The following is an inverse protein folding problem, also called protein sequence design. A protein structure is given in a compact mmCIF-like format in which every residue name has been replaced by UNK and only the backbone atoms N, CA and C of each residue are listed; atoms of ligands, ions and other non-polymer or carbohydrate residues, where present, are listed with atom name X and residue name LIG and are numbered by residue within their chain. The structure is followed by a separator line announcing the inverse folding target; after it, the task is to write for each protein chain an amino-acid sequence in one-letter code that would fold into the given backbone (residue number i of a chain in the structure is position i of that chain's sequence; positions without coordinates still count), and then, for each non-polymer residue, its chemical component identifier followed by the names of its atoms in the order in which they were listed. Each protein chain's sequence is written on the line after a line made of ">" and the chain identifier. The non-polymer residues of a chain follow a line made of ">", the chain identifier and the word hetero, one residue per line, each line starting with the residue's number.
data_IF_876901266806
#
_entry.id   IF_876901266806
#
_cell.length_a   1.000
_cell.length_b   1.000
_cell.length_c   1.000
_cell.angle_alpha   90.00
_cell.angle_beta   90.00
_cell.angle_gamma   90.00
#
_symmetry.space_group_name_H-M   'P 1'
#
loop_
_entity.id
_entity.type
_entity.pdbx_description
1 polymer ?
#
# COMPACT_ATOMS: atom_id res chain seq x y z
N UNK A 1 24.09 28.44 22.59
CA UNK A 1 24.35 27.39 22.75
C UNK A 1 22.69 26.68 23.58
N UNK A 2 21.85 25.92 23.00
CA UNK A 2 20.62 25.38 23.24
C UNK A 2 21.04 23.90 24.10
N UNK A 3 20.53 24.64 25.66
CA UNK A 3 20.43 23.26 26.24
C UNK A 3 19.73 21.79 25.77
N UNK A 4 20.24 20.90 25.30
CA UNK A 4 19.30 19.96 25.42
C UNK A 4 18.62 19.37 26.16
N UNK A 5 17.27 18.46 25.67
CA UNK A 5 16.70 18.09 26.87
C UNK A 5 17.39 17.48 27.19
N UNK A 6 16.51 16.88 28.46
CA UNK A 6 17.04 15.46 29.10
C UNK A 6 16.65 14.10 28.45
N UNK A 7 15.43 14.08 27.34
CA UNK A 7 14.97 13.42 26.39
C UNK A 7 15.86 13.21 25.46
N UNK A 8 16.20 14.39 25.01
CA UNK A 8 17.32 13.98 23.83
C UNK A 8 18.59 13.24 24.19
N UNK A 9 19.04 12.99 25.63
CA UNK A 9 20.00 12.51 25.59
C UNK A 9 19.73 10.99 26.31
N UNK A 10 18.79 10.85 26.66
CA UNK A 10 18.17 9.77 27.26
C UNK A 10 17.89 8.97 26.11
N UNK A 11 17.17 9.46 24.88
CA UNK A 11 17.12 8.64 23.55
C UNK A 11 18.10 8.63 22.99
N UNK A 12 19.31 9.20 23.03
CA UNK A 12 21.00 8.42 22.11
C UNK A 12 21.23 7.86 22.57
N UNK A 13 20.84 7.28 24.57
CA UNK A 13 21.57 6.36 25.28
C UNK A 13 20.98 5.47 24.59
N UNK A 14 19.96 5.32 24.42
CA UNK A 14 19.03 4.06 24.06
C UNK A 14 19.28 4.30 22.50
N UNK A 15 19.52 4.45 21.75
CA UNK A 15 19.54 4.54 20.43
C UNK A 15 20.95 3.58 20.47
N UNK A 16 22.21 3.62 21.21
CA UNK A 16 23.28 3.21 20.91
C UNK A 16 22.76 1.49 21.09
N UNK A 17 21.86 1.36 21.97
CA UNK A 17 21.55 -0.07 22.18
C UNK A 17 20.75 -0.43 21.58
N UNK A 18 19.85 -0.01 20.34
CA UNK A 18 18.98 -0.52 19.22
C UNK A 18 17.67 0.13 20.16
N UNK A 19 17.42 0.57 20.93
CA UNK A 19 15.84 0.92 21.60
C UNK A 19 15.78 2.26 21.13
N UNK A 20 14.62 2.12 20.99
CA UNK A 20 13.92 3.58 20.56
C UNK A 20 13.00 3.96 21.84
N UNK A 21 12.83 5.28 22.66
CA UNK A 21 12.21 5.40 23.78
C UNK A 21 11.07 6.22 23.25
N UNK A 22 9.69 6.11 23.38
CA UNK A 22 8.25 6.76 23.06
C UNK A 22 7.81 7.29 24.49
N UNK A 23 7.21 8.47 24.08
CA UNK A 23 6.28 8.88 25.69
C UNK A 23 5.46 7.46 25.82
N UNK A 24 5.00 7.59 27.11
CA UNK A 24 3.12 6.23 27.17
C UNK A 24 2.12 7.22 26.53
N UNK A 25 2.37 8.71 26.45
CA UNK A 25 1.24 9.79 26.06
C UNK A 25 1.60 9.29 24.58
N UNK A 26 2.26 8.88 23.83
CA UNK A 26 2.68 9.06 22.51
C UNK A 26 1.28 7.38 21.85
N UNK A 27 2.09 6.37 22.68
CA UNK A 27 1.09 5.08 22.87
C UNK A 27 -0.50 5.81 22.98
N UNK A 28 -0.61 6.35 24.03
CA UNK A 28 -2.25 6.59 24.48
C UNK A 28 -2.71 7.33 23.32
N UNK A 29 -2.22 8.22 23.56
CA UNK A 29 -2.56 9.51 21.96
C UNK A 29 -3.12 8.97 20.68
N UNK A 30 -2.28 7.44 20.20
CA UNK A 30 -2.81 6.93 19.08
C UNK A 30 -3.20 5.75 18.90
N UNK A 31 -3.38 5.16 20.08
CA UNK A 31 -4.07 3.74 20.46
C UNK A 31 -3.11 2.78 19.67
N UNK A 32 -2.03 2.71 19.97
CA UNK A 32 -1.07 2.03 19.35
C UNK A 32 -0.83 0.76 19.85
N UNK A 33 -1.54 -0.73 19.29
CA UNK A 33 -1.63 -1.83 20.03
C UNK A 33 -0.29 -2.60 19.64
N UNK A 34 0.49 -3.25 20.07
CA UNK A 34 1.74 -4.06 19.65
C UNK A 34 0.82 -5.17 19.03
N UNK A 35 1.63 -5.72 17.41
CA UNK A 35 0.81 -7.05 16.96
C UNK A 35 1.29 -7.95 17.50
N UNK A 36 -0.24 -8.96 17.91
CA UNK A 36 0.17 -10.13 18.00
C UNK A 36 1.07 -11.31 16.78
N UNK A 37 2.21 -11.68 17.35
CA UNK A 37 3.30 -12.54 16.72
C UNK A 37 2.40 -13.78 16.17
N UNK A 38 2.01 -14.47 15.42
CA UNK A 38 1.45 -15.60 15.29
C UNK A 38 1.56 -16.70 14.34
N UNK A 39 3.26 -16.42 14.13
CA UNK A 39 3.86 -16.95 12.75
C UNK A 39 4.19 -18.28 13.13
N UNK A 40 4.60 -18.85 14.53
CA UNK A 40 4.87 -19.83 14.55
C UNK A 40 3.42 -20.77 15.22
N UNK A 41 2.38 -20.11 15.22
CA UNK A 41 0.96 -20.88 15.70
C UNK A 41 -0.05 -21.72 14.57
N UNK A 42 0.32 -21.12 13.55
CA UNK A 42 -0.54 -21.32 12.11
C UNK A 42 -0.35 -19.62 10.72
N UNK A 43 -0.62 -20.18 10.15
CA UNK A 43 -0.58 -18.82 9.11
C UNK A 43 -2.23 -19.30 8.44
N UNK A 44 -2.54 -19.90 9.16
CA UNK A 44 -4.50 -19.76 8.58
C UNK A 44 -5.55 -18.46 8.84
N UNK A 45 -5.69 -17.72 8.27
CA UNK A 45 -6.13 -16.16 7.63
C UNK A 45 -7.67 -16.42 8.36
N UNK A 46 -8.28 -17.57 8.67
CA UNK A 46 -9.22 -17.71 9.26
C UNK A 46 -9.01 -17.67 11.14
N UNK A 47 -8.11 -18.03 11.42
CA UNK A 47 -7.53 -17.84 12.81
C UNK A 47 -7.40 -15.96 13.08
N UNK A 48 -7.40 -15.11 11.95
CA UNK A 48 -7.50 -14.10 12.33
C UNK A 48 -8.72 -12.98 12.71
N UNK A 49 -9.63 -13.90 12.04
CA UNK A 49 -11.17 -13.88 12.36
C UNK A 49 -10.99 -13.10 14.36
N UNK A 50 -10.16 -14.44 15.05
CA UNK A 50 -10.25 -14.31 16.44
C UNK A 50 -9.20 -13.33 17.54
N UNK A 51 -8.57 -13.23 16.39
CA UNK A 51 -7.28 -12.23 17.35
C UNK A 51 -7.49 -10.57 16.29
N UNK A 52 -7.86 -10.72 15.48
CA UNK A 52 -7.73 -8.90 14.67
C UNK A 52 -8.87 -8.12 15.03
N UNK A 53 -9.79 -8.67 15.53
CA UNK A 53 -11.40 -8.05 16.20
C UNK A 53 -10.05 -7.38 17.73
N UNK A 54 -9.65 -7.45 18.19
CA UNK A 54 -8.88 -6.53 19.32
C UNK A 54 -7.69 -6.49 19.13
N UNK A 55 -6.62 -6.58 18.25
CA UNK A 55 -5.45 -6.33 18.10
C UNK A 55 -5.02 -6.49 16.81
N UNK A 56 -3.83 -6.04 15.93
CA UNK A 56 -3.11 -6.45 15.22
C UNK A 56 -2.62 -7.39 14.78
N UNK A 57 -2.65 -8.18 14.06
CA UNK A 57 -1.56 -9.31 14.12
C UNK A 57 -0.54 -9.78 12.62
N UNK A 58 0.56 -10.38 13.40
CA UNK A 58 1.68 -10.71 12.39
C UNK A 58 1.47 -12.12 11.65
N UNK A 59 1.45 -12.20 10.86
CA UNK A 59 1.72 -13.56 9.72
C UNK A 59 2.78 -13.59 8.66
N UNK A 60 3.10 -14.60 8.51
CA UNK A 60 3.96 -14.93 7.36
C UNK A 60 2.94 -15.45 6.04
N UNK A 61 3.19 -14.35 4.98
CA UNK A 61 2.04 -14.58 4.10
C UNK A 61 2.95 -14.63 2.84
N UNK A 62 2.71 -15.46 1.91
CA UNK A 62 2.58 -16.02 0.21
C UNK A 62 2.60 -14.34 -0.19
N UNK A 63 3.81 -13.89 -1.11
CA UNK A 63 3.67 -12.95 -2.06
C UNK A 63 2.84 -12.82 -3.28
N UNK A 64 2.47 -14.09 -3.91
CA UNK A 64 1.84 -14.48 -4.66
C UNK A 64 0.47 -13.83 -4.52
N UNK A 65 -0.26 -13.92 -3.42
CA UNK A 65 -1.28 -13.53 -2.83
C UNK A 65 -1.52 -12.15 -2.75
N UNK A 66 -0.73 -11.49 -2.44
CA UNK A 66 -0.61 -9.90 -2.40
C UNK A 66 -0.93 -9.09 -3.35
N UNK A 67 -1.60 -7.67 -2.84
CA UNK A 67 -1.96 -6.84 -3.87
C UNK A 67 -1.66 -5.44 -3.45
N UNK A 68 -1.11 -4.61 -4.72
CA UNK A 68 -0.43 -3.66 -4.17
C UNK A 68 -1.60 -2.42 -4.83
N UNK A 69 -1.88 -1.34 -3.74
CA UNK A 69 -2.77 -0.15 -4.13
C UNK A 69 -2.63 0.09 -5.70
N UNK A 70 -3.34 0.48 -6.82
CA UNK A 70 -4.73 0.13 -6.70
C UNK A 70 -5.37 -1.25 -7.15
N UNK A 71 -4.91 -1.86 -7.59
CA UNK A 71 -4.87 -3.16 -7.86
C UNK A 71 -3.81 -4.54 -8.43
N UNK A 72 -2.45 -4.02 -8.07
CA UNK A 72 -1.45 -4.85 -8.64
C UNK A 72 -1.06 -6.04 -7.70
N UNK A 73 -1.18 -7.05 -8.96
CA UNK A 73 -0.77 -8.77 -7.94
C UNK A 73 0.68 -7.95 -7.67
N UNK A 74 1.53 -8.58 -6.55
CA UNK A 74 3.29 -8.83 -6.29
C UNK A 74 3.52 -10.20 -6.92
N UNK A 75 2.82 -10.50 -7.39
CA UNK A 75 2.92 -12.01 -8.06
C UNK A 75 4.54 -12.26 -9.09
N UNK A 76 5.51 -12.54 -9.08
CA UNK A 76 6.71 -12.24 -9.95
C UNK A 76 6.53 -12.35 -11.13
N UNK A 77 5.59 -12.50 -12.15
CA UNK A 77 4.96 -12.76 -13.27
C UNK A 77 4.12 -11.55 -13.29
N UNK A 78 3.87 -10.63 -12.54
CA UNK A 78 2.36 -9.28 -12.72
C UNK A 78 3.10 -8.36 -13.31
N UNK A 79 2.31 -7.74 -13.71
CA UNK A 79 2.49 -5.94 -14.17
C UNK A 79 2.32 -4.96 -13.23
N UNK A 80 3.26 -5.65 -12.23
CA UNK A 80 3.40 -3.99 -11.21
C UNK A 80 4.62 -3.36 -10.94
N UNK A 81 4.06 -2.25 -11.60
CA UNK A 81 5.31 -1.00 -12.07
C UNK A 81 6.92 -0.97 -11.05
N UNK A 82 6.21 -0.81 -10.39
CA UNK A 82 7.13 -0.47 -9.07
C UNK A 82 8.13 -1.92 -8.58
N UNK A 83 7.88 -3.09 -9.10
CA UNK A 83 7.66 -4.20 -9.62
C UNK A 83 9.20 -4.46 -10.48
N UNK A 84 8.56 -4.18 -11.57
CA UNK A 84 9.33 -4.24 -13.11
C UNK A 84 10.64 -3.30 -12.67
N UNK A 85 10.48 -2.21 -12.29
CA UNK A 85 10.91 -0.92 -12.19
C UNK A 85 12.36 -1.59 -11.19
N UNK A 86 12.01 -2.31 -10.13
CA UNK A 86 13.50 -3.03 -9.02
C UNK A 86 13.87 -3.86 -10.00
N UNK A 87 13.42 -4.74 -10.82
CA UNK A 87 13.73 -6.13 -11.43
C UNK A 87 15.04 -5.62 -12.33
N UNK A 88 14.40 -4.69 -13.20
CA UNK A 88 15.11 -4.00 -14.35
C UNK A 88 16.31 -3.34 -13.73
N UNK A 89 16.45 -2.83 -12.43
CA UNK A 89 17.28 -2.16 -11.88
C UNK A 89 18.18 -3.09 -11.24
N UNK A 90 17.96 -4.09 -10.62
CA UNK A 90 18.94 -5.49 -9.89
C UNK A 90 19.86 -6.03 -10.94
N UNK A 91 19.72 -5.99 -12.31
CA UNK A 91 20.34 -6.30 -13.28
C UNK A 91 21.26 -5.29 -14.30
N UNK A 92 21.03 -3.20 -13.59
CA UNK A 92 21.78 -2.67 -14.22
C UNK A 92 22.65 -2.01 -13.64
N UNK A 93 23.84 -1.66 -13.97
CA UNK A 93 24.74 -0.44 -13.36
C UNK A 93 23.78 0.90 -13.00
N UNK A 94 23.16 1.45 -13.98
CA UNK A 94 22.07 2.83 -13.93
C UNK A 94 21.19 3.06 -13.10
N UNK A 95 20.83 1.98 -12.37
CA UNK A 95 19.91 1.27 -11.45
C UNK A 95 18.58 2.44 -10.91
N UNK A 96 19.30 3.81 -11.15
CA UNK A 96 18.21 5.22 -10.49
C UNK A 96 17.32 5.58 -11.71
N UNK A 97 18.04 5.30 -12.38
CA UNK A 97 18.66 5.79 -13.98
C UNK A 97 16.95 5.19 -14.42
N UNK A 98 16.96 3.51 -14.34
CA UNK A 98 16.29 2.60 -15.41
C UNK A 98 14.96 2.47 -14.38
N UNK A 99 14.77 2.85 -13.14
CA UNK A 99 13.74 3.06 -12.04
C UNK A 99 13.20 3.99 -12.62
N UNK A 100 13.88 5.25 -12.35
CA UNK A 100 13.26 6.57 -13.27
C UNK A 100 12.75 6.49 -14.76
N UNK A 101 12.82 6.13 -15.65
CA UNK A 101 12.04 5.64 -17.06
C UNK A 101 10.84 4.77 -16.76
N UNK A 102 11.25 3.60 -16.40
CA UNK A 102 10.09 2.58 -16.07
C UNK A 102 8.85 3.01 -15.18
N UNK A 103 9.34 4.11 -14.83
CA UNK A 103 7.85 4.81 -13.78
C UNK A 103 7.48 6.21 -14.20
N UNK A 104 8.26 6.61 -15.05
CA UNK A 104 7.75 7.85 -15.88
C UNK A 104 7.27 6.87 -17.14
N UNK A 105 7.17 5.59 -17.71
CA UNK A 105 6.41 4.81 -18.65
C UNK A 105 5.20 4.95 -17.95
N UNK A 106 5.20 4.34 -17.39
CA UNK A 106 3.77 3.38 -16.07
C UNK A 106 3.25 5.06 -15.86
N UNK A 107 3.62 5.97 -15.01
CA UNK A 107 2.70 7.34 -14.84
C UNK A 107 1.86 8.05 -16.03
N UNK A 108 2.82 8.00 -17.68
CA UNK A 108 2.25 8.36 -18.78
C UNK A 108 1.00 7.70 -19.45
N UNK A 109 1.10 6.63 -19.12
CA UNK A 109 0.21 5.39 -19.27
C UNK A 109 -1.27 5.23 -18.85
N UNK A 110 -1.19 5.53 -17.46
CA UNK A 110 -2.47 4.81 -16.04
C UNK A 110 -2.46 6.39 -15.95
N UNK A 111 -3.50 7.26 -16.55
CA UNK A 111 -4.12 8.32 -16.06
C UNK A 111 -5.59 8.26 -15.98
N UNK A 112 -5.92 7.81 -14.67
CA UNK A 112 -7.87 7.42 -15.14
C UNK A 112 -7.99 8.83 -14.30
N UNK A 113 -9.19 8.84 -14.92
CA UNK A 113 -9.86 10.63 -14.82
C UNK A 113 -10.36 10.44 -13.33
N UNK A 114 -11.33 9.71 -13.28
CA UNK A 114 -12.19 9.49 -12.14
C UNK A 114 -11.99 8.30 -11.24
N UNK A 115 -12.44 8.14 -10.55
CA UNK A 115 -12.38 7.01 -8.82
C UNK A 115 -12.80 5.94 -9.28
N UNK A 116 -14.22 5.96 -10.35
CA UNK A 116 -15.15 4.91 -10.89
C UNK A 116 -14.02 3.96 -11.93
N UNK A 117 -13.20 4.95 -12.83
CA UNK A 117 -12.22 4.12 -13.70
C UNK A 117 -11.24 3.52 -13.09
N UNK A 118 -10.59 3.89 -11.88
CA UNK A 118 -9.58 3.83 -10.93
C UNK A 118 -9.84 1.63 -10.63
N UNK A 119 -11.35 1.87 -10.07
CA UNK A 119 -11.83 0.69 -9.40
C UNK A 119 -12.56 -0.37 -10.64
N UNK A 120 -12.51 0.27 -12.17
CA UNK A 120 -12.72 -0.64 -13.14
C UNK A 120 -14.71 -0.40 -13.40
N UNK A 121 -15.22 0.41 -12.69
CA UNK A 121 -16.64 0.52 -13.02
C UNK A 121 -16.80 1.08 -14.13
N UNK A 122 -18.43 0.64 -14.75
CA UNK A 122 -18.50 1.15 -16.30
C UNK A 122 -19.40 1.68 -16.46
N UNK A 123 -20.24 1.93 -14.98
CA UNK A 123 -22.01 2.63 -14.64
C UNK A 123 -21.48 3.85 -14.92
N UNK A 124 -21.97 4.65 -15.89
CA UNK A 124 -21.52 6.20 -15.79
C UNK A 124 -22.26 7.15 -14.65
N UNK A 125 -23.06 6.29 -14.64
CA UNK A 125 -24.23 6.83 -13.34
C UNK A 125 -23.52 6.59 -11.93
N UNK A 126 -23.09 6.12 -11.51
CA UNK A 126 -22.44 5.46 -10.36
C UNK A 126 -21.82 7.16 -10.30
N UNK A 127 -21.98 7.58 -8.72
CA UNK A 127 -21.64 8.79 -8.01
C UNK A 127 -20.12 9.16 -8.14
N UNK A 128 -19.14 7.99 -8.46
CA UNK A 128 -17.50 8.00 -8.21
C UNK A 128 -17.42 8.70 -9.63
N UNK A 129 -18.04 8.97 -10.45
CA UNK A 129 -17.82 9.44 -12.35
C UNK A 129 -17.56 11.04 -11.55
N UNK A 130 -18.05 11.64 -10.62
CA UNK A 130 -17.63 12.93 -9.82
C UNK A 130 -16.62 13.24 -9.41
N UNK A 131 -15.91 12.16 -9.00
CA UNK A 131 -14.75 12.21 -8.13
C UNK A 131 -13.16 11.70 -8.51
N UNK A 132 -12.34 12.44 -8.18
CA UNK A 132 -10.74 12.42 -9.48
C UNK A 132 -11.14 11.07 -8.64
N UNK A 133 -9.30 10.45 -9.57
CA UNK A 133 -9.17 8.98 -9.13
C UNK A 133 -8.11 9.12 -7.47
N UNK A 134 -7.75 9.84 -7.43
CA UNK A 134 -7.70 10.21 -6.08
C UNK A 134 -8.17 9.85 -4.65
N UNK A 135 -9.56 10.02 -5.01
CA UNK A 135 -10.12 10.34 -3.88
C UNK A 135 -11.13 8.80 -3.59
N UNK A 136 -10.66 7.28 -4.32
CA UNK A 136 -11.05 5.82 -4.42
C UNK A 136 -11.06 5.63 -3.12
N UNK A 137 -12.16 5.39 -2.41
CA UNK A 137 -12.49 4.50 -1.32
C UNK A 137 -13.55 3.23 -1.48
N UNK A 138 -12.98 2.33 -0.67
CA UNK A 138 -13.44 0.80 -1.52
C UNK A 138 -14.95 1.07 -0.46
N UNK A 139 -15.34 -0.28 -0.70
CA UNK A 139 -16.68 -0.74 -0.31
C UNK A 139 -16.85 -0.43 1.04
N UNK A 140 -15.66 -1.47 1.37
CA UNK A 140 -15.70 -1.55 2.70
C UNK A 140 -14.70 -0.56 4.19
N UNK A 141 -14.70 0.39 3.48
CA UNK A 141 -13.77 1.25 3.82
C UNK A 141 -14.94 1.89 4.98
N UNK A 142 -14.68 2.68 6.35
CA UNK A 142 -15.35 3.17 7.24
C UNK A 142 -16.09 4.62 6.60
N UNK A 143 -14.99 5.23 6.49
CA UNK A 143 -14.88 6.70 5.77
C UNK A 143 -15.81 6.67 4.49
N UNK A 144 -16.73 8.06 4.31
CA UNK A 144 -16.96 8.47 3.14
C UNK A 144 -16.13 8.65 2.40
N UNK A 145 -16.40 8.89 0.59
CA UNK A 145 -15.37 9.51 -0.14
C UNK A 145 -15.30 10.73 0.25
N UNK A 146 -15.97 11.24 0.75
CA UNK A 146 -15.17 13.50 1.58
C UNK A 146 -14.36 13.30 2.67
N UNK A 147 -14.77 12.36 3.30
CA UNK A 147 -13.63 12.17 4.41
C UNK A 147 -12.78 11.67 3.97
N UNK A 148 -12.65 10.36 2.85
CA UNK A 148 -11.55 10.12 2.58
C UNK A 148 -10.33 10.79 1.64
N UNK A 149 -11.25 11.77 0.98
CA UNK A 149 -10.73 13.04 0.06
C UNK A 149 -10.19 13.60 1.28
N UNK A 150 -10.77 14.34 1.97
CA UNK A 150 -10.19 14.99 3.07
C UNK A 150 -8.71 14.20 3.59
N UNK A 151 -8.61 13.10 4.19
CA UNK A 151 -7.71 12.33 4.62
C UNK A 151 -6.54 12.19 3.61
N UNK A 152 -6.63 12.32 2.18
CA UNK A 152 -5.52 12.06 1.57
C UNK A 152 -4.55 13.49 1.45
N UNK A 153 -5.66 14.23 1.07
CA UNK A 153 -4.96 15.78 1.20
C UNK A 153 -4.04 16.20 2.27
N UNK A 154 -4.34 15.98 3.55
CA UNK A 154 -3.76 15.69 4.82
C UNK A 154 -2.48 15.09 4.38
N UNK A 155 -2.68 13.31 4.18
CA UNK A 155 -1.83 13.04 4.29
C UNK A 155 -0.70 12.90 2.76
N UNK A 156 -1.37 13.82 1.61
CA UNK A 156 -0.39 14.43 0.95
C UNK A 156 0.53 15.65 1.29
N UNK A 157 0.04 16.57 2.12
CA UNK A 157 0.92 17.69 2.78
C UNK A 157 1.62 16.81 3.61
N UNK A 158 1.51 15.48 4.35
CA UNK A 158 2.16 15.26 5.49
C UNK A 158 3.48 14.46 5.12
N UNK A 159 3.04 13.89 4.13
CA UNK A 159 4.20 13.24 3.19
C UNK A 159 5.48 13.95 2.67
N UNK A 160 4.96 15.26 1.92
CA UNK A 160 5.63 15.61 1.37
C UNK A 160 6.52 16.59 2.88
N UNK A 161 5.68 17.13 3.47
CA UNK A 161 6.48 17.66 4.96
C UNK A 161 8.21 16.90 5.18
N UNK A 162 7.70 14.93 5.22
CA UNK A 162 8.21 14.39 5.91
C UNK A 162 9.70 14.24 5.02
N UNK A 163 9.45 14.65 3.90
CA UNK A 163 10.22 14.81 2.86
C UNK A 163 11.26 16.17 2.60
N UNK A 164 10.80 16.64 3.22
CA UNK A 164 11.40 17.48 3.69
C UNK A 164 11.00 19.08 3.06
N UNK A 165 9.90 18.61 2.00
CA UNK A 165 9.02 19.51 0.69
C UNK A 165 8.07 19.99 1.04
N UNK A 166 7.22 20.69 0.21
CA UNK A 166 6.21 21.74 0.18
C UNK A 166 5.72 21.42 -0.89
N UNK A 167 5.26 20.38 -1.66
CA UNK A 167 4.31 19.99 -2.64
C UNK A 167 2.98 20.00 -2.66
N UNK A 168 1.98 19.88 -2.97
CA UNK A 168 0.64 19.88 -2.77
C UNK A 168 -0.01 18.75 -3.79
N UNK A 169 -1.16 18.69 -3.84
CA UNK A 169 -1.50 17.08 -4.41
C UNK A 169 -1.63 17.55 -6.39
N UNK A 170 -1.46 19.02 -6.85
CA UNK A 170 -0.87 19.26 -7.72
C UNK A 170 -0.07 18.76 -8.83
N UNK A 171 0.90 18.21 -7.56
CA UNK A 171 2.09 17.81 -8.68
C UNK A 171 1.92 15.86 -8.80
N UNK A 172 1.02 15.33 -8.48
CA UNK A 172 0.22 14.18 -9.04
C UNK A 172 0.33 13.24 -7.94
N UNK A 173 -0.53 11.89 -8.15
CA UNK A 173 -0.53 10.99 -6.72
C UNK A 173 0.23 9.76 -6.72
N UNK A 174 0.69 9.10 -6.07
CA UNK A 174 1.55 8.33 -5.76
C UNK A 174 1.32 6.53 -6.43
N UNK A 175 -0.12 6.79 -7.00
CA UNK A 175 -0.69 5.19 -7.58
C UNK A 175 -1.09 5.54 -9.10
N UNK A 176 -1.13 6.77 -9.77
CA UNK A 176 -1.74 6.48 -11.12
C UNK A 176 -0.63 8.53 -11.32
N UNK A 177 -0.25 8.33 -12.57
CA UNK A 177 -0.59 9.63 -13.43
C UNK A 177 -1.83 10.44 -13.73
N UNK A 178 -1.49 11.74 -14.24
CA UNK A 178 -0.14 12.01 -13.90
C UNK A 178 0.60 12.63 -12.89
N UNK A 179 2.18 12.49 -13.21
CA UNK A 179 2.88 12.97 -11.70
C UNK A 179 3.57 14.29 -12.69
N UNK A 180 4.34 15.14 -11.70
CA UNK A 180 5.52 15.85 -11.72
C UNK A 180 6.77 15.49 -12.12
N UNK A 181 7.83 15.72 -12.54
CA UNK A 181 9.03 15.26 -13.07
C UNK A 181 9.16 15.28 -11.60
N UNK A 182 9.31 16.29 -10.68
CA UNK A 182 9.86 16.15 -9.44
C UNK A 182 9.18 15.29 -8.59
N UNK A 183 7.94 14.56 -8.71
CA UNK A 183 7.24 13.66 -8.07
C UNK A 183 7.81 12.36 -8.35
N UNK A 184 7.87 12.06 -9.28
CA UNK A 184 8.64 11.41 -10.02
C UNK A 184 10.27 10.78 -9.41
N UNK A 185 10.97 11.87 -9.69
CA UNK A 185 12.42 11.97 -8.85
C UNK A 185 12.15 11.47 -7.23
N UNK A 186 11.11 12.25 -6.40
CA UNK A 186 11.47 11.73 -5.46
C UNK A 186 11.15 9.95 -5.34
N UNK A 187 9.77 9.37 -6.07
CA UNK A 187 9.84 8.19 -5.63
C UNK A 187 10.62 6.93 -6.30
N UNK A 188 11.27 7.26 -7.74
CA UNK A 188 12.63 6.91 -8.01
C UNK A 188 13.84 6.40 -7.20
N UNK A 189 14.10 7.86 -6.30
CA UNK A 189 14.85 8.05 -5.29
C UNK A 189 14.69 6.91 -4.08
N UNK A 190 13.40 6.98 -3.72
CA UNK A 190 13.28 6.24 -2.27
C UNK A 190 13.26 4.95 -2.98
N UNK A 191 12.31 4.27 -4.05
CA UNK A 191 12.73 2.76 -4.52
C UNK A 191 14.04 2.52 -4.77
N UNK A 192 14.59 3.15 -5.15
CA UNK A 192 16.46 2.67 -5.43
C UNK A 192 17.02 2.80 -3.98
N UNK A 193 16.75 3.59 -3.17
CA UNK A 193 17.59 3.66 -1.40
C UNK A 193 16.98 2.54 -1.09
N UNK A 194 15.75 2.23 -0.90
CA UNK A 194 15.09 0.76 -0.43
C UNK A 194 15.95 -0.71 -1.11
N UNK A 195 15.90 -0.52 -2.61
CA UNK A 195 16.31 -1.47 -2.88
C UNK A 195 17.86 -2.15 -2.55
N UNK A 196 18.88 -0.37 -2.79
CA UNK A 196 20.27 -0.95 -2.38
C UNK A 196 20.40 -1.53 -0.92
N UNK A 197 19.53 -0.48 0.07
CA UNK A 197 19.30 -1.04 1.52
C UNK A 197 19.10 -2.94 1.50
N UNK A 198 17.66 -3.14 1.54
CA UNK A 198 17.16 -4.16 1.63
C UNK A 198 18.13 -5.46 0.54
N UNK A 199 18.85 -5.09 -0.34
CA UNK A 199 19.63 -5.78 -1.04
C UNK A 199 21.39 -6.32 -0.34
N UNK A 200 21.42 -5.19 0.64
CA UNK A 200 22.70 -5.03 1.41
C UNK A 200 22.10 -6.05 3.04
N UNK A 201 21.47 -5.60 3.22
CA UNK A 201 20.94 -5.62 4.68
C UNK A 201 19.63 -6.35 5.04
N UNK A 202 19.12 -7.15 4.51
CA UNK A 202 18.08 -7.77 4.31
C UNK A 202 16.51 -6.50 4.61
N UNK A 203 15.34 -7.14 4.80
CA UNK A 203 13.81 -6.64 5.42
C UNK A 203 14.39 -6.70 6.86
N UNK A 204 14.38 -5.54 7.58
CA UNK A 204 14.10 -5.63 8.69
C UNK A 204 13.36 -4.93 9.02
N UNK A 205 12.14 -5.49 9.93
CA UNK A 205 10.48 -5.46 10.30
C UNK A 205 11.09 -4.24 11.53
N UNK A 206 10.37 -3.70 12.24
CA UNK A 206 10.06 -3.40 13.73
C UNK A 206 8.43 -3.19 13.68
N UNK A 207 8.09 -3.49 14.90
CA UNK A 207 6.77 -3.06 15.97
C UNK A 207 6.13 -1.58 16.22
N UNK A 208 7.53 -0.77 15.54
CA UNK A 208 6.34 0.51 15.84
C UNK A 208 4.91 0.86 14.24
N UNK A 209 4.37 1.85 14.38
CA UNK A 209 3.02 2.03 13.65
C UNK A 209 3.95 1.80 12.13
N UNK A 210 5.16 2.13 11.94
CA UNK A 210 5.27 2.76 10.34
C UNK A 210 6.33 1.38 10.34
N UNK A 211 6.88 0.47 11.19
CA UNK A 211 8.00 -0.49 11.16
C UNK A 211 7.86 -1.72 10.12
N UNK A 212 6.01 -2.34 10.07
CA UNK A 212 5.68 -3.23 9.53
C UNK A 212 4.76 -2.56 8.46
N UNK A 213 4.79 -3.83 7.02
CA UNK A 213 3.79 -3.73 6.11
C UNK A 213 2.69 -3.86 6.75
N UNK A 214 1.74 -3.20 6.53
CA UNK A 214 0.32 -3.34 6.58
C UNK A 214 -0.66 -4.05 5.77
N UNK A 215 -1.74 -4.52 6.10
CA UNK A 215 -2.59 -5.28 5.28
C UNK A 215 -3.68 -5.47 5.96
N UNK A 216 -4.72 -5.50 4.43
CA UNK A 216 -6.07 -6.25 4.98
C UNK A 216 -6.06 -7.15 3.91
N UNK A 217 -6.61 -8.05 5.12
CA UNK A 217 -7.09 -9.59 4.37
C UNK A 217 -8.13 -9.70 3.98
N UNK A 218 -8.47 -10.40 2.80
CA UNK A 218 -9.98 -10.38 1.71
C UNK A 218 -10.46 -11.95 1.58
N UNK A 219 -11.08 -12.61 1.90
CA UNK A 219 -12.01 -13.49 2.35
C UNK A 219 -13.07 -13.80 1.28
N UNK A 220 -13.07 -14.77 0.55
CA UNK A 220 -14.29 -15.18 -0.14
C UNK A 220 -15.03 -16.15 -0.08
N UNK A 221 -15.89 -16.30 -0.66
CA UNK A 221 -17.03 -17.31 -0.51
C UNK A 221 -16.69 -18.63 -0.02
N UNK A 222 -15.62 -19.67 -0.75
CA UNK A 222 -14.73 -20.36 -0.75
C UNK A 222 -13.43 -20.39 0.50
N UNK A 223 -13.40 -19.29 1.69
CA UNK A 223 -12.33 -19.35 2.20
C UNK A 223 -11.23 -19.26 1.99
N UNK A 224 -10.96 -19.28 0.48
CA UNK A 224 -9.73 -18.56 0.11
C UNK A 224 -9.57 -17.48 0.43
N UNK A 225 -8.18 -17.06 0.11
CA UNK A 225 -7.78 -15.51 0.95
C UNK A 225 -6.57 -15.04 -0.27
N UNK A 226 -6.59 -13.61 -0.26
CA UNK A 226 -5.86 -12.64 -0.66
C UNK A 226 -5.39 -11.37 0.39
N UNK A 227 -4.70 -10.83 -0.03
CA UNK A 227 -4.71 -10.03 0.77
C UNK A 227 -3.79 -8.16 0.47
N UNK A 228 -4.33 -7.54 0.74
CA UNK A 228 -3.87 -5.69 0.26
C UNK A 228 -3.18 -5.04 0.78
N UNK A 229 -2.32 -4.62 0.82
CA UNK A 229 -0.83 -3.77 0.97
C UNK A 229 -1.37 -2.59 1.56
N UNK A 230 -1.81 -2.27 2.56
CA UNK A 230 -2.28 -0.79 3.30
C UNK A 230 -0.50 0.46 3.66
N UNK A 231 0.44 -0.21 4.05
CA UNK A 231 0.98 0.30 4.16
C UNK A 231 2.48 -0.76 3.32
N UNK A 232 3.42 0.19 3.28
CA UNK A 232 5.26 -0.40 2.74
C UNK A 232 4.87 -0.54 1.32
N UNK A 233 4.14 -0.26 0.33
CA UNK A 233 4.04 -0.80 -1.09
C UNK A 233 5.75 -0.48 -1.38
N UNK A 234 6.31 0.54 -1.50
CA UNK A 234 8.05 0.51 -1.78
C UNK A 234 8.72 -0.93 -1.11
N UNK A 235 8.31 -1.28 -0.10
CA UNK A 235 9.18 -2.56 0.38
C UNK A 235 8.45 -4.10 0.15
N UNK A 236 7.26 -3.87 -0.06
CA UNK A 236 6.53 -5.09 -1.22
C UNK A 236 7.35 -5.47 -2.12
N UNK A 237 7.63 -4.08 -2.85
CA UNK A 237 7.71 -3.93 -4.54
C UNK A 237 9.36 -4.91 -4.60
N UNK A 238 10.07 -4.26 -3.89
CA UNK A 238 11.60 -4.57 -3.92
C UNK A 238 11.85 -5.99 -2.93
N UNK A 239 10.91 -6.53 -2.42
CA UNK A 239 10.67 -7.61 -1.59
C UNK A 239 10.34 -8.74 -2.77
N UNK A 240 9.66 -8.19 -3.40
CA UNK A 240 9.00 -9.40 -4.80
C UNK A 240 10.20 -9.22 -5.93
N UNK A 241 10.56 -8.19 -6.27
CA UNK A 241 11.48 -8.16 -7.09
C UNK A 241 12.70 -8.99 -6.58
N UNK A 242 12.96 -8.73 -5.58
CA UNK A 242 14.33 -9.86 -4.79
C UNK A 242 14.03 -11.12 -4.83
N UNK A 243 12.26 -11.42 -5.75
CA UNK A 243 11.89 -12.93 -5.64
C UNK A 243 12.06 -13.83 -4.18
N UNK A 244 11.31 -13.18 -3.03
CA UNK A 244 10.86 -13.07 -1.41
C UNK A 244 9.82 -13.88 -2.23
N UNK A 245 9.62 -15.00 -1.39
CA UNK A 245 8.20 -16.35 -2.01
C UNK A 245 7.08 -16.22 -0.63
N UNK A 246 7.49 -15.29 0.87
CA UNK A 246 6.77 -15.12 2.15
C UNK A 246 7.56 -14.28 2.67
N UNK A 247 6.70 -13.18 3.45
CA UNK A 247 6.80 -12.11 3.85
C UNK A 247 6.13 -12.36 4.90
N UNK A 248 6.46 -11.22 6.03
CA UNK A 248 6.00 -10.88 7.56
C UNK A 248 5.04 -9.77 7.27
N UNK A 249 3.45 -9.88 7.39
CA UNK A 249 2.95 -8.71 7.32
C UNK A 249 2.12 -8.25 8.57
N UNK A 250 1.31 -7.19 9.16
CA UNK A 250 0.43 -6.74 9.93
C UNK A 250 -0.69 -6.91 9.48
N UNK A 251 -1.28 -7.87 9.83
CA UNK A 251 -2.79 -7.83 9.76
C UNK A 251 -3.71 -6.69 10.21
N UNK A 252 -4.10 -5.71 9.76
CA UNK A 252 -4.49 -4.81 11.10
C UNK A 252 -6.52 -4.81 10.53
N UNK A 253 -6.76 -5.51 9.19
CA UNK A 253 -8.23 -5.07 8.79
C UNK A 253 -8.69 -6.90 7.83
N UNK A 254 -9.62 -7.06 8.81
CA UNK A 254 -10.14 -8.23 7.51
C UNK A 254 -11.74 -7.52 6.77
N UNK A 255 -11.67 -8.57 5.26
CA UNK A 255 -12.73 -8.34 4.89
C UNK A 255 -13.76 -9.06 4.49
N UNK A 256 -14.48 -9.78 4.57
CA UNK A 256 -14.91 -10.88 4.04
C UNK A 256 -15.89 -10.66 3.12
N UNK A 257 -16.06 -11.21 1.70
CA UNK A 257 -16.76 -11.27 1.04
C UNK A 257 -18.58 -11.45 1.50
N UNK A 258 -18.95 -12.44 2.37
CA UNK A 258 -19.93 -12.39 2.97
C UNK A 258 -20.73 -11.56 4.31
N UNK A 259 -20.09 -10.40 3.91
CA UNK A 259 -20.26 -8.87 4.56
C UNK A 259 -20.63 -8.20 4.18
N UNK A 260 -20.61 -8.40 2.75
CA UNK A 260 -21.37 -7.33 1.44
C UNK A 260 -22.64 -6.77 1.63
N UNK A 261 -23.50 -6.99 2.48
CA UNK A 261 -24.43 -6.38 2.83
C UNK A 261 -24.56 -5.42 4.05
N UNK A 262 -23.61 -5.75 4.81
CA UNK A 262 -23.37 -4.49 5.64
C UNK A 262 -21.72 -4.02 5.18
N UNK A 263 -21.46 -4.03 4.10
CA UNK A 263 -19.87 -3.07 3.99
C UNK A 263 -20.30 -1.33 4.20
N UNK A 264 -19.63 -0.65 4.86
CA UNK A 264 -20.18 0.51 5.32
C UNK A 264 -20.73 1.92 3.84
N UNK A 265 -19.76 1.36 2.57
CA UNK A 265 -20.16 1.75 1.22
C UNK A 265 -20.63 1.49 0.58
N UNK A 266 -21.55 -0.10 1.06
CA UNK A 266 -22.80 -0.51 0.15
C UNK A 266 -23.85 0.22 0.92
N UNK A 267 -24.00 -0.41 2.27
CA UNK A 267 -25.19 0.80 3.60
C UNK A 267 -25.39 1.99 3.21
N UNK A 268 -24.62 2.83 2.46
CA UNK A 268 -24.66 4.20 2.49
C UNK A 268 -25.41 4.52 0.90
N UNK A 269 -25.22 3.55 0.16
CA UNK A 269 -25.30 3.69 -1.31
C UNK A 269 -24.44 4.43 -2.29
N UNK A 270 -23.40 4.63 -1.75
CA UNK A 270 -22.07 4.94 -2.86
C UNK A 270 -21.63 3.65 -3.69
N UNK A 271 -21.97 2.47 -3.28
CA UNK A 271 -22.22 1.32 -4.01
C UNK A 271 -23.02 0.55 -3.93
N UNK A 272 -23.79 0.40 -5.34
CA UNK A 272 -24.47 -0.78 -5.09
C UNK A 272 -23.84 -2.63 -4.77
N UNK A 273 -24.73 -3.53 -4.31
CA UNK A 273 -23.39 -4.75 -4.05
C UNK A 273 -22.96 -5.27 -5.14
N UNK A 274 -23.60 -4.89 -6.38
CA UNK A 274 -22.86 -5.33 -7.54
C UNK A 274 -21.73 -4.89 -7.70
N UNK A 275 -21.95 -3.91 -7.77
CA UNK A 275 -20.30 -3.35 -8.51
C UNK A 275 -19.22 -3.61 -7.07
N UNK A 276 -19.79 -3.56 -5.79
CA UNK A 276 -19.04 -3.76 -4.63
C UNK A 276 -18.24 -5.13 -4.74
N UNK A 277 -19.22 -6.22 -4.90
CA UNK A 277 -18.85 -7.40 -5.01
C UNK A 277 -17.90 -7.43 -6.32
N UNK A 278 -17.82 -6.79 -7.51
CA UNK A 278 -16.94 -6.12 -8.92
C UNK A 278 -15.75 -5.86 -8.05
N UNK A 279 -15.40 -5.03 -7.45
CA UNK A 279 -14.48 -4.29 -7.13
C UNK A 279 -13.81 -5.41 -6.06
N UNK A 280 -14.26 -6.16 -5.20
CA UNK A 280 -13.75 -7.17 -4.18
C UNK A 280 -12.80 -8.06 -5.27
N UNK A 281 -13.77 -8.76 -6.40
CA UNK A 281 -13.09 -10.08 -7.27
C UNK A 281 -11.78 -9.29 -7.60
N UNK A 282 -12.02 -8.74 -8.08
CA UNK A 282 -11.40 -7.16 -8.87
C UNK A 282 -9.49 -7.42 -8.10
N UNK A 283 -9.92 -6.84 -6.95
CA UNK A 283 -8.43 -6.93 -5.55
C UNK A 283 -8.54 -8.41 -5.61
N UNK A 284 -8.89 -8.80 -5.18
CA UNK A 284 -8.75 -10.27 -4.70
C UNK A 284 -8.19 -11.25 -5.49
N UNK A 285 -8.53 -11.19 -6.76
CA UNK A 285 -7.68 -11.68 -7.93
C UNK A 285 -6.73 -11.23 -8.46
N UNK A 286 -6.56 -9.67 -8.41
CA UNK A 286 -5.62 -8.89 -9.09
C UNK A 286 -5.73 -8.76 -11.04
N UNK A 287 -7.25 -8.70 -10.68
CA UNK A 287 -7.67 -7.63 -11.96
C UNK A 287 -7.75 -6.88 -12.85
N UNK A 288 -6.85 -6.65 -13.66
CA UNK A 288 -6.56 -4.66 -13.91
C UNK A 288 -7.38 -3.98 -14.37
N UNK A 289 -8.36 -3.25 -13.94
CA UNK A 289 -9.46 -2.13 -14.69
C UNK A 289 -8.78 -1.68 -16.38
N UNK A 290 -9.17 -1.56 -16.80
CA UNK A 290 -9.27 -0.96 -18.32
C UNK A 290 -7.82 0.29 -18.13
N UNK A 291 -8.35 0.84 -17.62
CA UNK A 291 -7.13 2.64 -17.64
C UNK A 291 -5.79 1.53 -17.48
N UNK A 292 -5.49 0.06 -17.30
CA UNK A 292 -4.44 0.43 -17.00
C UNK A 292 -3.83 -0.92 -18.41
N UNK A 293 -5.13 -1.16 -19.29
CA UNK A 293 -4.33 -1.91 -20.58
C UNK A 293 -3.27 -1.68 -21.50
N UNK A 294 -2.69 -0.55 -21.80
CA UNK A 294 -1.74 0.10 -22.40
C UNK A 294 -0.46 -0.30 -21.79
N UNK A 295 -0.14 0.07 -19.87
CA UNK A 295 0.64 -0.39 -19.28
C UNK A 295 0.94 -1.50 -19.51
N UNK A 296 0.16 -2.88 -19.55
CA UNK A 296 -0.25 -4.01 -19.13
C UNK A 296 0.34 -4.28 -20.47
N UNK A 297 0.04 -4.39 -21.51
CA UNK A 297 0.64 -4.86 -23.52
C UNK A 297 2.11 -4.41 -23.28
N UNK A 298 2.28 -3.24 -22.50
CA UNK A 298 3.79 -2.90 -23.36
C UNK A 298 4.96 -3.44 -21.66
N UNK A 299 4.68 -3.76 -20.95
CA UNK A 299 5.46 -4.63 -19.75
C UNK A 299 5.73 -5.77 -20.50
N UNK A 300 4.45 -6.65 -20.55
CA UNK A 300 4.39 -8.16 -21.36
C UNK A 300 5.35 -8.16 -22.04
N UNK A 301 5.65 -7.56 -23.37
CA UNK A 301 7.26 -7.24 -24.39
C UNK A 301 7.97 -6.72 -23.68
N UNK A 302 8.54 -7.21 -22.37
CA UNK A 302 9.77 -6.20 -22.01
C UNK A 302 10.56 -7.22 -21.16
N UNK A 303 9.63 -8.34 -21.03
CA UNK A 303 10.23 -9.94 -19.89
C UNK A 303 11.16 -10.78 -20.82
#
# INVERSE_FOLDING_TARGET
>A
MQKKSIEDIVQKIFNSFGYRIHSLEYFKRNDIQFPIDVRKKGNDPKFLRYYCKSQPVIIDAPIEKGRGHPVFSFHPSASHPFVIAAKKALISTKSLEIIYNELKIYYENVQPKYAAELLGLNDNNNELFNYPAWTCVLPWDIESIEQWAKKNEESIIIENNRAGINIDASHGWAWTGPVSEFKLNIEAKRLHKLLKSVKKYGYKRNSNPDGDIKSTVLIDENDNWSWMATTGQHRLSVLSALGKKTIPIRVNKIVDIDDLDIWPNVTSGLYTKKEARQIFNRIFHGRLPACFNDWCQRSVNNF
#
